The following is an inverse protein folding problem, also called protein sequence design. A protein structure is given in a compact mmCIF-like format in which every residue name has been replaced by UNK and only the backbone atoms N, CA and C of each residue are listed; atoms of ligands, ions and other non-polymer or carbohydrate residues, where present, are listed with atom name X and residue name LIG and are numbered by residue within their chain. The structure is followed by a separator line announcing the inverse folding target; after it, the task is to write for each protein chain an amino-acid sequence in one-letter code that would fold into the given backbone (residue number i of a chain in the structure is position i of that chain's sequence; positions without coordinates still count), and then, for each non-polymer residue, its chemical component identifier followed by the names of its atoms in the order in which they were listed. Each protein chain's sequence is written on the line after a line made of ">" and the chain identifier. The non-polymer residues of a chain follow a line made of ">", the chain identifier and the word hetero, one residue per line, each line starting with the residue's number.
data_IF_130100707505
#
_entry.id   IF_130100707505
#
_cell.length_a   1.000
_cell.length_b   1.000
_cell.length_c   1.000
_cell.angle_alpha   90.00
_cell.angle_beta   90.00
_cell.angle_gamma   90.00
#
_symmetry.space_group_name_H-M   'P 1'
#
loop_
_entity.id
_entity.type
_entity.pdbx_description
1 polymer ?
#
# COMPACT_ATOMS: atom_id res chain seq x y z
N UNK A 1 10.60 22.44 -15.16
CA UNK A 1 10.36 21.16 -14.32
C UNK A 1 8.86 21.42 -13.55
N UNK A 2 7.37 20.61 -13.62
CA UNK A 2 6.55 20.98 -12.82
C UNK A 2 6.47 20.39 -11.29
N UNK A 3 7.16 20.76 -10.88
CA UNK A 3 7.60 20.14 -9.08
C UNK A 3 6.43 20.12 -8.49
N UNK A 4 4.77 20.79 -8.79
CA UNK A 4 3.81 20.18 -7.85
C UNK A 4 3.41 19.18 -8.47
N UNK A 5 3.27 18.98 -10.31
CA UNK A 5 3.42 17.53 -11.04
C UNK A 5 3.85 16.03 -10.47
N UNK A 6 5.11 16.75 -10.57
CA UNK A 6 6.03 15.83 -10.08
C UNK A 6 5.18 15.12 -8.43
N UNK A 7 5.50 16.21 -7.52
CA UNK A 7 4.93 15.62 -5.83
C UNK A 7 3.41 14.88 -6.14
N UNK A 8 2.51 15.22 -7.28
CA UNK A 8 1.01 14.30 -7.44
C UNK A 8 1.75 13.33 -7.41
N UNK A 9 2.16 13.12 -8.39
CA UNK A 9 2.03 11.55 -9.31
C UNK A 9 3.45 11.26 -8.18
N UNK A 10 3.88 11.28 -7.48
CA UNK A 10 4.88 10.51 -6.58
C UNK A 10 3.83 10.57 -5.82
N UNK A 11 3.22 10.69 -4.94
CA UNK A 11 2.11 11.08 -3.97
C UNK A 11 0.91 9.65 -4.40
N UNK A 12 0.49 9.47 -5.90
CA UNK A 12 -0.23 8.56 -6.08
C UNK A 12 0.63 7.47 -5.86
N UNK A 13 1.55 7.46 -6.20
CA UNK A 13 2.51 6.16 -6.12
C UNK A 13 2.84 5.39 -4.92
N UNK A 14 3.04 6.05 -4.13
CA UNK A 14 3.05 6.54 -2.26
C UNK A 14 1.52 5.91 -2.22
N UNK A 15 0.91 6.32 -2.17
CA UNK A 15 -0.66 6.06 -1.57
C UNK A 15 -1.04 3.99 -2.15
N UNK A 16 -0.65 3.66 -3.27
CA UNK A 16 -0.80 2.71 -3.68
C UNK A 16 0.34 1.60 -3.31
N UNK A 17 1.65 2.17 -2.76
CA UNK A 17 2.10 1.40 -2.01
C UNK A 17 1.80 0.98 -0.68
N UNK A 18 1.41 2.17 -0.13
CA UNK A 18 0.78 1.96 1.21
C UNK A 18 -0.69 1.23 1.29
N UNK A 19 -1.13 0.96 0.32
CA UNK A 19 -2.19 -0.06 -0.21
C UNK A 19 -1.82 -1.25 -0.12
N UNK A 20 -0.79 -1.75 -0.65
CA UNK A 20 -0.06 -2.82 -0.73
C UNK A 20 1.20 -3.32 0.31
N UNK A 21 0.95 -2.57 1.22
CA UNK A 21 1.91 -2.84 2.05
C UNK A 21 0.72 -3.16 3.32
N UNK A 22 -0.40 -2.54 3.31
CA UNK A 22 -1.52 -2.91 4.20
C UNK A 22 -2.43 -3.81 3.18
N UNK A 23 -2.29 -4.96 2.22
CA UNK A 23 -3.07 -5.80 1.70
C UNK A 23 -1.97 -7.03 2.64
N UNK A 24 -0.43 -6.65 2.53
CA UNK A 24 0.44 -7.60 2.78
C UNK A 24 -0.39 -8.26 4.41
N UNK A 25 -0.06 -7.48 5.45
CA UNK A 25 -0.15 -7.19 7.12
C UNK A 25 -1.24 -7.70 7.28
N UNK A 26 -2.27 -7.54 6.51
CA UNK A 26 -3.75 -8.60 6.39
C UNK A 26 -3.93 -9.56 6.36
N UNK A 27 -2.79 -10.08 4.87
CA UNK A 27 -2.71 -11.22 5.15
C UNK A 27 -2.13 -12.03 5.93
N UNK A 28 -0.98 -11.57 6.52
CA UNK A 28 0.00 -12.09 7.38
C UNK A 28 -0.66 -12.22 8.90
N UNK A 29 -1.82 -11.18 8.98
CA UNK A 29 -2.73 -11.16 10.44
C UNK A 29 -3.77 -12.79 9.91
N UNK A 30 -3.99 -12.75 8.65
CA UNK A 30 -5.08 -13.61 8.46
C UNK A 30 -4.72 -15.27 8.61
N UNK A 31 -3.46 -15.02 8.01
CA UNK A 31 -2.50 -16.67 8.10
C UNK A 31 -2.64 -17.02 9.22
N UNK A 32 -2.76 -16.43 10.38
CA UNK A 32 -2.68 -16.98 11.97
C UNK A 32 -4.44 -17.04 12.41
N UNK A 33 -4.97 -15.93 12.07
CA UNK A 33 -6.77 -16.42 12.16
C UNK A 33 -7.39 -17.08 11.11
N UNK A 34 -7.41 -17.01 9.83
CA UNK A 34 -8.57 -17.52 9.08
C UNK A 34 -7.49 -17.81 7.74
N UNK A 35 -6.22 -18.49 7.98
CA UNK A 35 -5.60 -19.39 6.94
C UNK A 35 -6.89 -19.50 5.88
N UNK A 36 -7.77 -19.88 5.30
CA UNK A 36 -8.14 -19.74 3.89
C UNK A 36 -8.48 -18.72 3.47
N UNK A 37 -8.95 -17.62 4.22
CA UNK A 37 -9.60 -16.02 3.96
C UNK A 37 -7.62 -15.47 3.14
N UNK A 38 -7.10 -15.63 4.21
CA UNK A 38 -5.65 -15.49 3.90
C UNK A 38 -5.30 -15.80 2.44
N UNK A 39 -5.37 -17.39 1.97
CA UNK A 39 -4.87 -17.28 0.44
C UNK A 39 -6.09 -16.89 -0.47
N UNK A 40 -7.31 -16.88 0.19
CA UNK A 40 -8.17 -16.18 -1.03
C UNK A 40 -7.43 -14.91 -1.16
N UNK A 41 -7.31 -13.96 -0.18
CA UNK A 41 -7.18 -12.38 -0.08
C UNK A 41 -5.72 -12.37 -0.95
N UNK A 42 -4.60 -13.22 -0.79
CA UNK A 42 -3.17 -13.53 -1.19
C UNK A 42 -3.61 -13.52 -3.08
N UNK A 43 -4.39 -14.76 -3.17
CA UNK A 43 -4.99 -15.14 -4.47
C UNK A 43 -5.34 -14.28 -5.44
N UNK A 44 -6.26 -13.06 -4.61
CA UNK A 44 -7.42 -11.94 -5.15
C UNK A 44 -6.40 -10.72 -6.00
N UNK A 45 -5.12 -10.53 -4.78
CA UNK A 45 -3.73 -9.46 -5.37
C UNK A 45 -2.84 -9.80 -6.03
N UNK A 46 -2.69 -11.32 -5.95
CA UNK A 46 -1.85 -11.40 -6.93
C UNK A 46 -1.84 -11.63 -8.76
N UNK A 47 -2.87 -10.89 -9.42
CA UNK A 47 -3.39 -11.07 -10.41
C UNK A 47 -2.92 -9.89 -11.12
N UNK A 48 -1.82 -8.90 -10.51
CA UNK A 48 -1.17 -7.03 -10.68
C UNK A 48 -2.23 -6.35 -10.97
N UNK A 49 -3.32 -6.01 -9.87
CA UNK A 49 -4.45 -5.22 -9.64
C UNK A 49 -3.76 -4.80 -9.18
N UNK A 50 -2.84 -4.54 -7.75
CA UNK A 50 -2.60 -3.71 -7.02
C UNK A 50 -1.40 -2.16 -7.31
N UNK A 51 -1.40 -2.52 -8.68
CA UNK A 51 -0.60 -1.38 -8.96
C UNK A 51 -1.22 0.18 -9.11
N UNK A 52 -2.52 0.25 -9.11
CA UNK A 52 -3.56 1.43 -8.62
C UNK A 52 -4.49 0.46 -7.37
N UNK A 53 -3.93 1.17 -6.28
CA UNK A 53 -4.28 0.91 -4.95
C UNK A 53 -5.78 1.55 -4.57
N UNK A 54 -6.42 2.34 -5.49
CA UNK A 54 -7.74 2.81 -5.35
C UNK A 54 -8.73 1.79 -5.79
N UNK A 55 -8.43 1.76 -7.38
CA UNK A 55 -8.96 0.42 -8.50
C UNK A 55 -8.97 -0.83 -7.58
N UNK A 56 -7.91 -1.12 -6.95
CA UNK A 56 -7.74 -2.75 -6.33
C UNK A 56 -9.00 -2.59 -5.21
N UNK A 57 -9.14 -1.63 -4.52
CA UNK A 57 -10.01 -1.29 -3.37
C UNK A 57 -11.38 -1.22 -3.64
N UNK A 58 -11.79 -0.61 -4.79
CA UNK A 58 -13.21 -0.33 -5.61
C UNK A 58 -13.41 -2.17 -6.19
N UNK A 59 -12.45 -2.57 -6.62
CA UNK A 59 -12.81 -3.88 -6.55
C UNK A 59 -13.26 -5.10 -5.84
N UNK A 60 -12.31 -4.93 -4.51
CA UNK A 60 -11.74 -5.64 -3.27
C UNK A 60 -13.83 -5.37 -2.50
N UNK A 61 -14.29 -4.23 -2.89
CA UNK A 61 -14.73 -4.26 -2.03
C UNK A 61 -16.24 -4.63 -2.50
N UNK A 62 -16.41 -4.67 -3.74
CA UNK A 62 -17.81 -5.93 -4.44
C UNK A 62 -17.45 -7.01 -3.89
N UNK A 63 -15.71 -7.35 -4.30
CA UNK A 63 -16.20 -9.14 -3.90
C UNK A 63 -16.48 -9.50 -2.08
N UNK A 64 -15.48 -8.57 -1.62
CA UNK A 64 -15.44 -8.51 -0.07
C UNK A 64 -15.20 -7.04 0.94
N UNK A 65 -16.17 -6.63 1.06
CA UNK A 65 -16.74 -5.74 1.81
C UNK A 65 -15.61 -5.62 3.14
N UNK A 66 -15.92 -6.40 3.86
CA UNK A 66 -14.99 -6.12 5.20
C UNK A 66 -13.40 -6.35 4.90
N UNK A 67 -12.90 -6.82 4.06
CA UNK A 67 -11.43 -6.92 3.88
C UNK A 67 -11.13 -5.55 3.22
N UNK A 68 -11.89 -5.14 2.35
CA UNK A 68 -12.17 -4.13 1.85
C UNK A 68 -11.63 -2.60 2.57
N UNK A 69 -12.68 -2.62 3.57
CA UNK A 69 -12.92 -1.23 4.72
C UNK A 69 -11.09 -1.71 5.82
N UNK A 70 -11.11 -3.04 6.06
CA UNK A 70 -9.74 -3.34 7.12
C UNK A 70 -8.90 -3.13 6.79
N UNK A 71 -8.48 -2.87 4.89
CA UNK A 71 -7.57 -2.71 4.48
C UNK A 71 -7.11 -1.00 4.42
N UNK A 72 -8.55 -0.41 4.13
CA UNK A 72 -8.22 0.86 3.75
C UNK A 72 -8.17 1.59 5.43
N UNK A 73 -8.44 0.90 6.81
CA UNK A 73 -8.11 1.26 7.95
C UNK A 73 -6.50 1.37 8.19
N UNK A 74 -6.07 -0.14 7.96
CA UNK A 74 -4.49 -0.09 7.70
C UNK A 74 -3.67 0.62 7.34
N UNK A 75 -4.07 0.65 6.01
CA UNK A 75 -3.16 1.33 5.08
C UNK A 75 -3.58 3.36 5.51
N UNK A 76 -4.09 3.94 6.40
CA UNK A 76 -4.66 5.09 6.68
C UNK A 76 -3.49 5.24 7.81
N UNK A 77 -3.57 3.76 8.86
CA UNK A 77 -2.87 3.68 10.10
C UNK A 77 -1.07 3.78 9.96
N UNK A 78 -0.75 3.00 8.35
CA UNK A 78 0.61 3.11 8.26
C UNK A 78 0.74 4.71 7.30
N UNK A 79 -0.19 5.14 6.97
CA UNK A 79 0.40 6.21 6.35
C UNK A 79 0.47 7.55 7.58
N UNK A 80 0.10 7.66 8.66
CA UNK A 80 0.11 8.31 9.50
C UNK A 80 1.35 7.89 10.46
N UNK A 81 1.63 7.19 10.86
CA UNK A 81 3.15 6.38 11.22
C UNK A 81 3.98 6.77 10.37
N UNK A 82 4.16 6.25 8.83
CA UNK A 82 5.12 6.25 7.92
C UNK A 82 5.56 7.29 7.08
N UNK A 83 4.86 8.68 7.05
CA UNK A 83 4.50 9.49 6.22
C UNK A 83 5.60 10.54 6.79
N UNK A 84 5.66 10.72 8.03
CA UNK A 84 6.76 11.64 8.85
C UNK A 84 8.39 11.48 8.40
N UNK A 85 8.64 10.56 8.27
CA UNK A 85 9.90 10.00 8.25
C UNK A 85 10.71 9.57 6.67
N UNK A 86 10.02 9.90 5.96
CA UNK A 86 9.69 9.62 4.54
C UNK A 86 10.71 10.84 3.60
N UNK A 87 10.38 12.02 3.79
CA UNK A 87 11.26 12.85 2.99
C UNK A 87 13.28 13.49 3.96
N UNK A 88 12.76 12.69 5.06
CA UNK A 88 14.87 12.86 5.15
C UNK A 88 15.33 11.36 4.80
N UNK A 89 14.60 9.84 5.18
CA UNK A 89 14.91 8.87 4.31
C UNK A 89 15.34 8.58 3.13
N UNK A 90 14.58 9.83 2.31
CA UNK A 90 14.34 9.63 0.86
C UNK A 90 15.87 10.13 0.60
N UNK A 91 15.93 11.62 1.00
CA UNK A 91 17.13 12.39 0.91
C UNK A 91 18.14 12.01 1.01
N UNK A 92 18.70 11.41 2.16
CA UNK A 92 20.00 10.44 2.74
C UNK A 92 19.97 9.20 2.18
N UNK A 93 19.05 8.42 1.20
CA UNK A 93 19.01 7.70 0.71
C UNK A 93 19.60 7.83 -0.79
N UNK A 94 18.98 9.05 -1.50
CA UNK A 94 19.61 9.49 -2.60
C UNK A 94 21.09 9.93 -2.75
N UNK A 95 21.26 10.37 -1.18
CA UNK A 95 22.46 11.13 -1.32
C UNK A 95 23.72 9.78 -1.26
N UNK A 96 23.48 8.79 -0.23
CA UNK A 96 24.32 7.40 -0.12
C UNK A 96 24.00 6.65 -1.26
N UNK A 97 23.22 6.48 -1.87
CA UNK A 97 23.45 5.88 -3.50
C UNK A 97 23.87 6.58 -4.39
N UNK A 98 24.76 7.99 -4.39
CA UNK A 98 25.34 8.70 -4.98
C UNK A 98 26.68 8.89 -5.33
N UNK A 99 26.83 8.42 -3.29
CA UNK A 99 28.54 8.18 -3.34
C UNK A 99 28.99 6.52 -3.45
N UNK A 100 28.03 5.67 -3.31
CA UNK A 100 28.45 4.65 -4.58
C UNK A 100 28.81 4.24 -5.79
#
# INVERSE_FOLDING_TARGET
>A
MDLKQVAKDTTKVLVSYLTYQAVRIVVSQLSQTNPPLAIWLNGFSSTGKIQDGEAYLQELLQENQELALRIMTVREHLATEVTAFLPEMALSAIAQANME
#
